data_IF_367014510826
#
_entry.id   IF_367014510826
#
_cell.length_a   1.000
_cell.length_b   1.000
_cell.length_c   1.000
_cell.angle_alpha   90.00
_cell.angle_beta   90.00
_cell.angle_gamma   90.00
#
_symmetry.space_group_name_H-M   'P 1'
#
loop_
_entity.id
_entity.type
_entity.pdbx_description
1 polymer ?
2 non-polymer ?
3 non-polymer ?
4 water ?
#
# COMPACT_ATOMS: atom_id res chain seq x y z
N UNK A 6 14.22 -7.84 28.28
CA UNK A 6 13.43 -8.88 27.58
C UNK A 6 13.60 -8.80 26.07
N UNK A 7 13.92 -9.94 25.43
CA UNK A 7 14.12 -9.98 23.97
C UNK A 7 12.84 -9.66 23.20
N UNK A 8 13.02 -9.19 21.98
CA UNK A 8 11.92 -8.80 21.12
C UNK A 8 12.16 -9.20 19.68
N UNK A 9 11.06 -9.36 18.91
CA UNK A 9 11.17 -9.74 17.50
C UNK A 9 11.46 -8.46 16.72
N UNK A 10 11.27 -7.33 17.39
CA UNK A 10 11.48 -6.03 16.77
C UNK A 10 12.75 -5.30 17.19
N UNK A 11 13.01 -4.23 16.45
CA UNK A 11 14.13 -3.34 16.71
C UNK A 11 13.59 -2.00 16.23
N UNK A 12 13.73 -0.96 17.03
CA UNK A 12 13.21 0.35 16.64
C UNK A 12 14.28 1.38 16.43
N UNK A 13 13.93 2.37 15.62
CA UNK A 13 14.85 3.45 15.34
C UNK A 13 14.08 4.75 15.37
N UNK A 14 14.85 5.84 15.36
CA UNK A 14 14.31 7.17 15.26
C UNK A 14 14.95 7.50 13.92
N UNK A 15 14.46 8.54 13.26
CA UNK A 15 15.01 8.91 11.96
C UNK A 15 16.53 9.02 11.93
N UNK A 16 17.10 9.51 13.02
CA UNK A 16 18.53 9.68 13.13
C UNK A 16 19.27 8.35 12.99
N UNK A 17 18.80 7.35 13.74
CA UNK A 17 19.41 6.03 13.70
C UNK A 17 19.17 5.39 12.33
N UNK A 18 17.95 5.54 11.81
CA UNK A 18 17.59 4.95 10.54
C UNK A 18 18.37 5.47 9.35
N UNK A 19 18.51 6.79 9.23
CA UNK A 19 19.22 7.37 8.09
C UNK A 19 20.64 6.88 7.86
N UNK A 20 21.33 6.53 8.94
CA UNK A 20 22.71 6.05 8.86
C UNK A 20 22.83 4.73 8.12
N UNK A 21 21.71 4.04 7.94
CA UNK A 21 21.70 2.75 7.23
C UNK A 21 21.49 2.93 5.75
N UNK A 22 21.44 4.20 5.33
CA UNK A 22 21.27 4.46 3.91
C UNK A 22 22.55 4.08 3.20
N UNK A 23 23.66 4.55 3.76
CA UNK A 23 24.99 4.30 3.21
C UNK A 23 25.23 5.10 1.94
N UNK A 24 25.45 4.32 0.88
CA UNK A 24 25.74 4.75 -0.47
C UNK A 24 24.52 4.73 -1.39
N UNK A 25 23.42 4.12 -0.94
CA UNK A 25 22.22 4.05 -1.77
C UNK A 25 22.13 5.43 -2.42
N UNK A 26 21.98 5.46 -3.76
CA UNK A 26 21.86 6.71 -4.50
C UNK A 26 20.45 7.24 -4.59
N UNK A 27 20.34 8.55 -4.64
CA UNK A 27 19.06 9.22 -4.79
C UNK A 27 18.93 9.37 -6.31
N UNK A 28 17.97 8.70 -6.91
CA UNK A 28 17.74 8.77 -8.34
C UNK A 28 16.40 9.42 -8.64
N UNK A 29 15.97 10.32 -7.76
CA UNK A 29 14.70 11.00 -7.96
C UNK A 29 14.87 12.50 -7.79
N UNK A 30 14.25 13.27 -8.67
CA UNK A 30 14.33 14.73 -8.59
C UNK A 30 13.24 15.16 -7.60
N UNK A 31 13.24 16.43 -7.24
CA UNK A 31 12.22 16.95 -6.33
C UNK A 31 10.93 17.17 -7.10
N UNK A 32 11.04 17.17 -8.42
CA UNK A 32 9.91 17.40 -9.29
C UNK A 32 9.19 16.08 -9.60
N UNK A 33 9.96 15.00 -9.78
CA UNK A 33 9.43 13.66 -10.03
C UNK A 33 8.67 13.21 -8.80
N UNK A 34 9.27 13.50 -7.66
CA UNK A 34 8.72 13.17 -6.36
C UNK A 34 7.33 13.75 -6.19
N UNK A 35 7.13 14.95 -6.72
CA UNK A 35 5.86 15.64 -6.61
C UNK A 35 4.70 14.87 -7.22
N UNK A 36 4.85 14.47 -8.47
CA UNK A 36 3.80 13.73 -9.15
C UNK A 36 3.57 12.38 -8.52
N UNK A 37 4.22 12.14 -7.39
CA UNK A 37 4.07 10.87 -6.69
C UNK A 37 3.28 11.02 -5.40
N UNK A 38 3.28 12.20 -4.80
CA UNK A 38 2.54 12.34 -3.57
C UNK A 38 1.10 12.81 -3.72
N UNK A 39 0.27 12.26 -2.84
CA UNK A 39 -1.14 12.56 -2.83
C UNK A 39 -1.45 13.82 -2.06
N UNK A 40 -2.63 14.36 -2.32
CA UNK A 40 -3.06 15.57 -1.65
C UNK A 40 -2.81 15.49 -0.15
N UNK A 41 -2.15 16.51 0.40
CA UNK A 41 -1.91 16.52 1.83
C UNK A 41 -0.63 15.88 2.33
N UNK A 42 0.02 15.06 1.50
CA UNK A 42 1.26 14.43 1.92
C UNK A 42 2.44 15.39 1.84
N UNK A 43 3.25 15.42 2.89
CA UNK A 43 4.37 16.33 2.99
C UNK A 43 5.73 15.81 2.50
N UNK A 44 5.78 14.61 1.94
CA UNK A 44 7.07 14.07 1.52
C UNK A 44 7.94 14.96 0.64
N UNK A 45 9.19 15.13 1.06
CA UNK A 45 10.19 15.91 0.33
C UNK A 45 11.43 15.04 0.10
N UNK A 46 12.38 15.52 -0.69
CA UNK A 46 13.58 14.74 -0.97
C UNK A 46 14.39 14.33 0.26
N UNK A 47 14.39 15.18 1.28
CA UNK A 47 15.14 14.85 2.48
C UNK A 47 14.62 13.54 3.09
N UNK A 48 13.32 13.46 3.31
CA UNK A 48 12.69 12.27 3.88
C UNK A 48 12.97 11.05 3.02
N UNK A 49 13.02 11.27 1.70
CA UNK A 49 13.30 10.17 0.80
C UNK A 49 14.73 9.68 0.99
N UNK A 50 15.59 10.54 1.54
CA UNK A 50 16.99 10.18 1.75
C UNK A 50 17.24 9.57 3.11
N UNK A 51 16.63 10.15 4.13
CA UNK A 51 16.80 9.67 5.50
C UNK A 51 15.87 8.54 5.90
N UNK A 52 14.94 8.19 5.01
CA UNK A 52 13.97 7.14 5.30
C UNK A 52 13.74 6.13 4.19
N UNK A 53 13.43 6.59 2.98
CA UNK A 53 13.17 5.67 1.89
C UNK A 53 14.38 5.00 1.29
N UNK A 54 15.54 5.65 1.35
CA UNK A 54 16.75 5.07 0.79
C UNK A 54 17.26 3.87 1.59
N UNK A 55 17.31 3.98 2.94
CA UNK A 55 17.76 2.84 3.73
C UNK A 55 16.84 1.67 3.37
N UNK A 56 15.53 1.95 3.47
CA UNK A 56 14.47 1.00 3.16
C UNK A 56 14.67 0.34 1.81
N UNK A 57 15.06 1.14 0.81
CA UNK A 57 15.26 0.57 -0.52
C UNK A 57 16.40 -0.44 -0.40
N UNK A 58 17.42 -0.07 0.37
CA UNK A 58 18.58 -0.93 0.58
C UNK A 58 18.16 -2.26 1.20
N UNK A 59 17.57 -2.18 2.39
CA UNK A 59 17.09 -3.37 3.09
C UNK A 59 16.36 -4.29 2.10
N UNK A 60 15.40 -3.75 1.36
CA UNK A 60 14.66 -4.55 0.41
C UNK A 60 15.55 -5.21 -0.62
N UNK A 61 16.59 -4.51 -1.07
CA UNK A 61 17.44 -5.11 -2.07
C UNK A 61 18.32 -6.20 -1.47
N UNK A 62 18.69 -6.05 -0.21
CA UNK A 62 19.50 -7.07 0.44
C UNK A 62 18.67 -8.35 0.58
N UNK A 63 17.37 -8.19 0.72
CA UNK A 63 16.48 -9.33 0.88
C UNK A 63 16.03 -9.97 -0.41
N UNK A 64 15.91 -9.20 -1.48
CA UNK A 64 15.48 -9.77 -2.76
C UNK A 64 16.40 -10.93 -3.13
N UNK A 65 17.71 -10.71 -3.03
CA UNK A 65 18.67 -11.76 -3.35
C UNK A 65 18.46 -12.91 -2.38
N UNK A 66 18.56 -12.60 -1.09
CA UNK A 66 18.43 -13.56 0.01
C UNK A 66 17.14 -14.38 -0.02
N UNK A 67 16.03 -13.72 -0.29
CA UNK A 67 14.75 -14.39 -0.36
C UNK A 67 14.74 -15.41 -1.50
N UNK A 68 15.54 -15.18 -2.54
CA UNK A 68 15.58 -16.10 -3.67
C UNK A 68 16.35 -17.39 -3.38
N UNK A 69 17.47 -17.29 -2.67
CA UNK A 69 18.21 -18.49 -2.29
C UNK A 69 17.17 -19.45 -1.67
N UNK A 70 16.16 -18.88 -1.02
CA UNK A 70 15.06 -19.60 -0.37
C UNK A 70 14.14 -20.43 -1.27
N UNK A 71 13.82 -19.91 -2.45
CA UNK A 71 12.96 -20.63 -3.40
C UNK A 71 13.83 -21.59 -4.19
N UNK A 72 15.09 -21.20 -4.35
CA UNK A 72 16.07 -22.01 -5.06
C UNK A 72 16.11 -23.36 -4.35
N UNK A 73 16.24 -23.33 -3.04
CA UNK A 73 16.29 -24.55 -2.24
C UNK A 73 15.15 -25.50 -2.55
N UNK A 74 13.93 -24.99 -2.50
CA UNK A 74 12.77 -25.83 -2.78
C UNK A 74 12.83 -26.38 -4.21
N UNK A 75 13.36 -25.57 -5.12
CA UNK A 75 13.49 -26.01 -6.51
C UNK A 75 14.54 -27.12 -6.55
N UNK A 76 15.66 -26.88 -5.88
CA UNK A 76 16.74 -27.85 -5.85
C UNK A 76 16.23 -29.14 -5.21
N UNK A 77 15.50 -29.00 -4.11
CA UNK A 77 14.95 -30.17 -3.41
C UNK A 77 14.07 -31.00 -4.32
N UNK A 78 13.17 -30.33 -5.03
CA UNK A 78 12.26 -31.00 -5.94
C UNK A 78 12.98 -31.47 -7.20
N UNK A 79 14.29 -31.18 -7.26
CA UNK A 79 15.07 -31.57 -8.42
C UNK A 79 14.47 -31.07 -9.72
N UNK A 80 14.26 -29.75 -9.78
CA UNK A 80 13.69 -29.14 -10.97
C UNK A 80 14.75 -28.40 -11.74
N UNK A 81 14.35 -27.85 -12.89
CA UNK A 81 15.27 -27.07 -13.74
C UNK A 81 15.80 -26.03 -12.76
N UNK A 82 16.73 -25.20 -13.18
CA UNK A 82 17.24 -24.22 -12.24
C UNK A 82 16.62 -22.83 -12.32
N UNK A 83 17.42 -21.90 -12.79
CA UNK A 83 17.08 -20.50 -12.88
C UNK A 83 16.03 -19.87 -13.77
N UNK A 84 16.57 -19.33 -14.86
CA UNK A 84 15.91 -18.53 -15.88
C UNK A 84 16.03 -17.23 -15.10
N UNK A 85 17.28 -16.76 -14.93
CA UNK A 85 17.70 -15.54 -14.22
C UNK A 85 16.86 -14.34 -14.63
N UNK A 86 16.15 -14.49 -15.73
CA UNK A 86 15.32 -13.42 -16.26
C UNK A 86 13.83 -13.74 -16.11
N UNK A 87 13.53 -14.48 -15.06
CA UNK A 87 12.18 -14.88 -14.69
C UNK A 87 12.22 -15.63 -13.37
N UNK A 88 12.79 -14.98 -12.34
CA UNK A 88 12.89 -15.56 -11.00
C UNK A 88 11.51 -15.47 -10.34
N UNK A 89 11.43 -15.77 -9.04
CA UNK A 89 10.15 -15.69 -8.35
C UNK A 89 9.92 -14.23 -7.94
N UNK A 90 8.81 -13.63 -8.41
CA UNK A 90 8.47 -12.25 -8.09
C UNK A 90 8.49 -11.94 -6.60
N UNK A 91 9.13 -10.83 -6.24
CA UNK A 91 9.22 -10.42 -4.84
C UNK A 91 7.94 -9.64 -4.54
N UNK A 92 7.13 -10.12 -3.61
CA UNK A 92 5.90 -9.43 -3.30
C UNK A 92 6.01 -8.54 -2.07
N UNK A 93 5.60 -7.28 -2.21
CA UNK A 93 5.65 -6.32 -1.12
C UNK A 93 4.27 -5.79 -0.85
N UNK A 94 3.90 -5.74 0.43
CA UNK A 94 2.59 -5.24 0.82
C UNK A 94 2.67 -3.95 1.61
N UNK A 95 1.78 -3.02 1.30
CA UNK A 95 1.74 -1.74 2.00
C UNK A 95 0.36 -1.62 2.62
N UNK A 96 0.32 -1.63 3.95
CA UNK A 96 -0.95 -1.56 4.66
C UNK A 96 -1.09 -0.27 5.43
N UNK A 97 -2.31 -0.02 5.92
CA UNK A 97 -2.54 1.18 6.69
C UNK A 97 -3.90 1.77 6.48
N UNK A 98 -4.30 2.63 7.40
CA UNK A 98 -5.59 3.28 7.35
C UNK A 98 -5.83 4.13 6.09
N UNK A 99 -7.09 4.53 5.94
CA UNK A 99 -7.48 5.39 4.83
C UNK A 99 -6.82 6.72 5.17
N UNK A 100 -6.28 7.40 4.17
CA UNK A 100 -5.66 8.71 4.37
C UNK A 100 -4.37 8.76 5.20
N UNK A 101 -3.66 7.65 5.32
CA UNK A 101 -2.43 7.66 6.08
C UNK A 101 -1.23 7.85 5.16
N UNK A 102 -1.45 7.80 3.85
CA UNK A 102 -0.36 8.00 2.92
C UNK A 102 0.18 6.77 2.24
N UNK A 103 -0.52 5.65 2.35
CA UNK A 103 -0.06 4.43 1.72
C UNK A 103 0.35 4.65 0.26
N UNK A 104 -0.57 5.18 -0.52
CA UNK A 104 -0.32 5.40 -1.95
C UNK A 104 0.95 6.19 -2.23
N UNK A 105 1.25 7.19 -1.39
CA UNK A 105 2.45 7.98 -1.62
C UNK A 105 3.64 7.06 -1.41
N UNK A 106 3.66 6.41 -0.24
CA UNK A 106 4.73 5.49 0.12
C UNK A 106 4.91 4.39 -0.92
N UNK A 107 3.81 3.85 -1.44
CA UNK A 107 3.91 2.78 -2.43
C UNK A 107 4.46 3.29 -3.76
N UNK A 108 3.97 4.44 -4.23
CA UNK A 108 4.42 5.01 -5.50
C UNK A 108 5.89 5.41 -5.44
N UNK A 109 6.29 5.99 -4.31
CA UNK A 109 7.67 6.40 -4.13
C UNK A 109 8.54 5.14 -4.14
N UNK A 110 8.16 4.16 -3.34
CA UNK A 110 8.92 2.93 -3.27
C UNK A 110 9.08 2.34 -4.66
N UNK A 111 7.99 2.29 -5.42
CA UNK A 111 8.08 1.73 -6.77
C UNK A 111 9.02 2.55 -7.64
N UNK A 112 9.02 3.85 -7.43
CA UNK A 112 9.88 4.73 -8.21
C UNK A 112 11.34 4.42 -7.90
N UNK A 113 11.65 4.31 -6.62
CA UNK A 113 13.02 4.01 -6.19
C UNK A 113 13.47 2.64 -6.70
N UNK A 114 12.69 1.61 -6.42
CA UNK A 114 13.03 0.26 -6.84
C UNK A 114 13.17 0.06 -8.34
N UNK A 115 12.34 0.73 -9.12
CA UNK A 115 12.42 0.59 -10.57
C UNK A 115 13.68 1.28 -11.07
N UNK A 116 14.04 2.35 -10.38
CA UNK A 116 15.21 3.11 -10.77
C UNK A 116 16.48 2.57 -10.16
N UNK A 117 16.61 1.25 -10.14
CA UNK A 117 17.81 0.62 -9.63
C UNK A 117 18.47 0.07 -10.88
N UNK A 118 19.79 -0.06 -10.90
CA UNK A 118 20.47 -0.52 -12.11
C UNK A 118 19.92 -1.76 -12.84
N UNK A 119 19.41 -2.75 -12.12
CA UNK A 119 18.87 -3.90 -12.83
C UNK A 119 17.71 -3.37 -13.70
N UNK A 120 17.13 -2.24 -13.27
CA UNK A 120 15.96 -1.61 -13.91
C UNK A 120 14.89 -2.70 -13.88
N UNK A 121 14.53 -3.17 -12.67
CA UNK A 121 13.52 -4.22 -12.48
C UNK A 121 12.11 -3.81 -12.88
N UNK A 122 11.30 -4.77 -13.32
CA UNK A 122 9.91 -4.46 -13.67
C UNK A 122 9.19 -4.43 -12.33
N UNK A 123 8.91 -3.23 -11.84
CA UNK A 123 8.24 -3.03 -10.56
C UNK A 123 6.80 -2.58 -10.75
N UNK A 124 5.86 -3.50 -10.63
CA UNK A 124 4.44 -3.17 -10.77
C UNK A 124 3.79 -2.86 -9.44
N UNK A 125 2.80 -1.97 -9.47
CA UNK A 125 2.06 -1.59 -8.27
C UNK A 125 0.57 -1.80 -8.48
N UNK A 126 -0.06 -2.50 -7.54
CA UNK A 126 -1.49 -2.78 -7.62
C UNK A 126 -2.20 -2.51 -6.30
N UNK A 127 -3.31 -1.79 -6.36
CA UNK A 127 -4.06 -1.50 -5.15
C UNK A 127 -5.24 -2.45 -5.09
N UNK A 128 -5.67 -2.78 -3.89
CA UNK A 128 -6.79 -3.68 -3.71
C UNK A 128 -8.12 -3.01 -4.04
N UNK A 129 -8.07 -1.71 -4.33
CA UNK A 129 -9.28 -0.95 -4.68
C UNK A 129 -10.08 -1.66 -5.75
N UNK A 130 -9.38 -2.06 -6.80
CA UNK A 130 -10.00 -2.73 -7.91
C UNK A 130 -10.56 -4.09 -7.56
N UNK A 131 -10.35 -4.55 -6.34
CA UNK A 131 -10.87 -5.85 -5.94
C UNK A 131 -12.09 -5.74 -5.06
N UNK A 132 -12.63 -4.54 -4.94
CA UNK A 132 -13.84 -4.36 -4.16
C UNK A 132 -14.95 -4.93 -5.02
N UNK A 133 -16.12 -5.16 -4.44
CA UNK A 133 -17.22 -5.65 -5.25
C UNK A 133 -17.84 -4.41 -5.85
N UNK A 134 -18.48 -4.54 -7.02
CA UNK A 134 -19.11 -3.38 -7.66
C UNK A 134 -20.18 -2.87 -6.71
N UNK A 135 -20.52 -1.59 -6.79
CA UNK A 135 -21.53 -1.02 -5.91
C UNK A 135 -22.82 -1.85 -5.92
N UNK A 136 -23.25 -2.26 -7.11
CA UNK A 136 -24.45 -3.07 -7.26
C UNK A 136 -24.38 -4.32 -6.39
N UNK A 137 -23.24 -5.01 -6.48
CA UNK A 137 -23.03 -6.24 -5.72
C UNK A 137 -22.91 -5.95 -4.23
N UNK A 138 -22.36 -4.78 -3.91
CA UNK A 138 -22.17 -4.35 -2.54
C UNK A 138 -23.54 -4.06 -1.95
N UNK A 139 -24.39 -3.44 -2.75
CA UNK A 139 -25.75 -3.11 -2.34
C UNK A 139 -26.56 -4.38 -2.12
N UNK A 140 -26.27 -5.39 -2.94
CA UNK A 140 -26.97 -6.66 -2.84
C UNK A 140 -26.68 -7.25 -1.45
N UNK A 141 -25.40 -7.32 -1.09
CA UNK A 141 -24.99 -7.84 0.20
C UNK A 141 -25.23 -6.85 1.33
N UNK A 142 -25.74 -5.67 0.99
CA UNK A 142 -26.00 -4.64 1.98
C UNK A 142 -24.71 -4.15 2.63
N UNK A 143 -23.70 -3.89 1.80
CA UNK A 143 -22.40 -3.44 2.28
C UNK A 143 -21.96 -2.07 1.77
N UNK A 144 -22.88 -1.29 1.20
CA UNK A 144 -22.49 0.03 0.71
C UNK A 144 -21.88 0.94 1.77
N UNK A 145 -21.95 0.54 3.04
CA UNK A 145 -21.39 1.34 4.12
C UNK A 145 -20.34 0.55 4.88
N UNK A 146 -19.71 -0.40 4.19
CA UNK A 146 -18.69 -1.24 4.77
C UNK A 146 -17.56 -1.33 3.75
N UNK A 147 -17.62 -0.45 2.78
CA UNK A 147 -16.62 -0.39 1.72
C UNK A 147 -15.28 -0.21 2.42
N UNK A 148 -14.40 -1.21 2.27
CA UNK A 148 -13.10 -1.14 2.91
C UNK A 148 -12.94 -2.24 3.94
N UNK A 149 -14.07 -2.75 4.43
CA UNK A 149 -14.02 -3.84 5.39
C UNK A 149 -13.63 -5.10 4.62
N UNK A 150 -13.06 -6.09 5.32
CA UNK A 150 -12.65 -7.32 4.65
C UNK A 150 -13.68 -7.91 3.72
N UNK A 151 -14.93 -7.96 4.16
CA UNK A 151 -15.99 -8.56 3.37
C UNK A 151 -16.41 -7.80 2.11
N UNK A 152 -15.96 -6.56 1.94
CA UNK A 152 -16.33 -5.78 0.76
C UNK A 152 -15.41 -6.03 -0.44
N UNK A 153 -14.48 -6.99 -0.30
CA UNK A 153 -13.56 -7.32 -1.38
C UNK A 153 -13.75 -8.75 -1.86
N UNK A 154 -13.52 -8.97 -3.14
CA UNK A 154 -13.60 -10.30 -3.69
C UNK A 154 -12.21 -10.85 -3.38
N UNK A 155 -12.00 -11.31 -2.16
CA UNK A 155 -10.70 -11.82 -1.81
C UNK A 155 -10.27 -13.05 -2.56
N UNK A 156 -11.24 -13.86 -3.01
CA UNK A 156 -10.91 -15.06 -3.77
C UNK A 156 -10.19 -14.56 -5.03
N UNK A 157 -10.78 -13.57 -5.69
CA UNK A 157 -10.18 -12.98 -6.87
C UNK A 157 -8.82 -12.40 -6.53
N UNK A 158 -8.76 -11.60 -5.46
CA UNK A 158 -7.52 -10.97 -5.04
C UNK A 158 -6.39 -11.98 -4.85
N UNK A 159 -6.72 -13.06 -4.16
CA UNK A 159 -5.77 -14.14 -3.88
C UNK A 159 -5.39 -14.81 -5.18
N UNK A 160 -6.39 -15.07 -6.02
CA UNK A 160 -6.13 -15.71 -7.31
C UNK A 160 -5.09 -14.90 -8.07
N UNK A 161 -5.25 -13.58 -8.04
CA UNK A 161 -4.35 -12.66 -8.73
C UNK A 161 -2.90 -12.77 -8.27
N UNK A 162 -2.67 -12.43 -7.01
CA UNK A 162 -1.32 -12.47 -6.47
C UNK A 162 -0.67 -13.82 -6.62
N UNK A 163 -1.43 -14.89 -6.36
CA UNK A 163 -0.90 -16.23 -6.49
C UNK A 163 -0.41 -16.42 -7.93
N UNK A 164 -1.25 -16.06 -8.89
CA UNK A 164 -0.90 -16.17 -10.29
C UNK A 164 0.42 -15.46 -10.59
N UNK A 165 0.53 -14.22 -10.14
CA UNK A 165 1.75 -13.46 -10.39
C UNK A 165 2.99 -14.06 -9.74
N UNK A 166 2.86 -14.54 -8.50
CA UNK A 166 4.03 -15.11 -7.83
C UNK A 166 4.35 -16.52 -8.30
N UNK A 167 3.37 -17.20 -8.88
CA UNK A 167 3.60 -18.55 -9.37
C UNK A 167 4.25 -18.53 -10.76
N UNK A 168 4.63 -17.32 -11.21
CA UNK A 168 5.30 -17.18 -12.49
C UNK A 168 4.49 -17.03 -13.78
N UNK A 169 3.21 -16.71 -13.67
CA UNK A 169 2.38 -16.55 -14.87
C UNK A 169 2.92 -15.45 -15.79
N UNK A 170 2.66 -15.57 -17.09
CA UNK A 170 3.14 -14.56 -18.04
C UNK A 170 2.43 -13.23 -17.84
N UNK A 171 1.18 -13.29 -17.40
CA UNK A 171 0.42 -12.08 -17.13
C UNK A 171 -0.81 -12.41 -16.31
N UNK A 172 -1.30 -11.42 -15.58
CA UNK A 172 -2.48 -11.57 -14.73
C UNK A 172 -3.29 -10.29 -14.80
N UNK A 173 -4.61 -10.42 -14.66
CA UNK A 173 -5.46 -9.24 -14.72
C UNK A 173 -6.14 -8.92 -13.38
N UNK A 174 -6.38 -7.63 -13.15
CA UNK A 174 -7.05 -7.18 -11.94
C UNK A 174 -8.06 -6.12 -12.37
N UNK A 175 -9.23 -6.09 -11.73
CA UNK A 175 -10.21 -5.08 -12.13
C UNK A 175 -9.67 -3.68 -11.80
N UNK A 176 -10.33 -2.64 -12.27
CA UNK A 176 -9.87 -1.29 -12.00
C UNK A 176 -10.96 -0.47 -11.31
N UNK A 177 -10.59 0.20 -10.22
CA UNK A 177 -11.55 1.02 -9.47
C UNK A 177 -11.46 2.51 -9.79
N UNK A 178 -12.61 3.16 -9.94
CA UNK A 178 -12.66 4.58 -10.22
C UNK A 178 -12.97 5.38 -8.96
N UNK A 179 -12.07 6.26 -8.55
CA UNK A 179 -12.34 7.08 -7.36
C UNK A 179 -13.31 8.18 -7.75
N UNK A 180 -13.41 8.44 -9.05
CA UNK A 180 -14.31 9.47 -9.55
C UNK A 180 -15.75 8.98 -9.50
N UNK A 181 -16.02 7.85 -10.14
CA UNK A 181 -17.36 7.30 -10.14
C UNK A 181 -17.65 6.46 -8.90
N UNK A 182 -16.65 6.33 -8.03
CA UNK A 182 -16.82 5.58 -6.79
C UNK A 182 -17.18 4.10 -7.00
N UNK A 183 -16.91 3.57 -8.19
CA UNK A 183 -17.25 2.18 -8.46
C UNK A 183 -16.23 1.51 -9.37
N UNK A 184 -16.42 0.21 -9.61
CA UNK A 184 -15.53 -0.55 -10.46
C UNK A 184 -15.81 -0.17 -11.91
N UNK A 185 -14.75 0.02 -12.69
CA UNK A 185 -14.89 0.42 -14.09
C UNK A 185 -15.16 -0.77 -15.00
N UNK A 186 -16.34 -0.80 -15.62
CA UNK A 186 -16.72 -1.89 -16.53
C UNK A 186 -15.67 -2.13 -17.61
N UNK A 187 -15.25 -3.38 -17.76
CA UNK A 187 -14.27 -3.73 -18.78
C UNK A 187 -12.85 -3.23 -18.60
N UNK A 188 -12.60 -2.47 -17.54
CA UNK A 188 -11.26 -1.97 -17.29
C UNK A 188 -10.46 -3.07 -16.62
N UNK A 189 -9.20 -3.22 -17.04
CA UNK A 189 -8.31 -4.23 -16.47
C UNK A 189 -6.86 -3.75 -16.38
N UNK A 190 -6.16 -4.21 -15.36
CA UNK A 190 -4.77 -3.85 -15.20
C UNK A 190 -4.02 -5.14 -15.41
N UNK A 191 -3.21 -5.17 -16.47
CA UNK A 191 -2.45 -6.37 -16.79
C UNK A 191 -1.03 -6.30 -16.25
N UNK A 192 -0.66 -7.29 -15.46
CA UNK A 192 0.66 -7.37 -14.86
C UNK A 192 1.42 -8.53 -15.50
N UNK A 193 2.58 -8.23 -16.10
CA UNK A 193 3.37 -9.25 -16.80
C UNK A 193 4.62 -9.65 -16.04
N UNK A 194 4.59 -10.82 -15.41
CA UNK A 194 5.75 -11.34 -14.68
C UNK A 194 6.69 -10.25 -14.20
N UNK A 195 6.24 -9.39 -13.29
CA UNK A 195 7.12 -8.33 -12.82
C UNK A 195 8.26 -8.93 -12.01
N UNK A 196 9.28 -8.16 -11.74
CA UNK A 196 10.37 -8.65 -10.93
C UNK A 196 9.86 -8.45 -9.52
N UNK A 197 9.22 -7.31 -9.31
CA UNK A 197 8.65 -6.98 -8.02
C UNK A 197 7.22 -6.50 -8.16
N UNK A 198 6.38 -6.91 -7.21
CA UNK A 198 4.99 -6.49 -7.20
C UNK A 198 4.68 -5.86 -5.85
N UNK A 199 4.05 -4.69 -5.89
CA UNK A 199 3.66 -4.00 -4.67
C UNK A 199 2.15 -3.96 -4.64
N UNK A 200 1.59 -4.61 -3.61
CA UNK A 200 0.16 -4.65 -3.39
C UNK A 200 -0.16 -3.67 -2.28
N UNK A 201 -0.95 -2.64 -2.62
CA UNK A 201 -1.33 -1.59 -1.69
C UNK A 201 -2.78 -1.73 -1.26
N UNK A 202 -3.02 -1.69 0.05
CA UNK A 202 -4.37 -1.80 0.53
C UNK A 202 -4.50 -1.75 2.03
N UNK A 203 -5.70 -1.42 2.49
CA UNK A 203 -6.00 -1.33 3.91
C UNK A 203 -5.87 -2.69 4.60
N UNK A 204 -6.45 -3.68 3.93
CA UNK A 204 -6.44 -5.02 4.49
C UNK A 204 -5.52 -6.05 3.85
N UNK A 205 -4.37 -5.58 3.37
CA UNK A 205 -3.43 -6.54 2.81
C UNK A 205 -2.75 -7.43 3.82
N UNK A 206 -2.44 -6.90 4.99
CA UNK A 206 -1.75 -7.70 5.99
C UNK A 206 -2.58 -8.62 6.86
N UNK A 207 -3.84 -8.85 6.53
CA UNK A 207 -4.61 -9.70 7.41
C UNK A 207 -4.51 -11.19 7.16
N UNK A 208 -4.88 -11.95 8.19
CA UNK A 208 -4.78 -13.39 8.14
C UNK A 208 -6.14 -14.09 8.32
N UNK A 209 -6.21 -15.37 7.96
CA UNK A 209 -7.48 -16.07 8.08
C UNK A 209 -7.49 -17.57 7.93
N UNK A 210 -8.66 -18.20 8.09
CA UNK A 210 -8.88 -19.65 7.98
C UNK A 210 -8.45 -20.22 6.64
N UNK A 211 -8.11 -19.33 5.73
CA UNK A 211 -7.68 -19.75 4.40
C UNK A 211 -6.33 -19.09 4.07
N UNK A 212 -5.57 -19.70 3.18
CA UNK A 212 -4.30 -19.11 2.82
C UNK A 212 -4.62 -17.77 2.21
N UNK A 213 -3.98 -16.72 2.71
CA UNK A 213 -4.26 -15.41 2.17
C UNK A 213 -3.03 -14.73 1.60
N UNK A 214 -3.32 -13.59 0.98
CA UNK A 214 -2.30 -12.75 0.35
C UNK A 214 -1.12 -12.33 1.25
N UNK A 215 -1.40 -12.07 2.54
CA UNK A 215 -0.37 -11.71 3.50
C UNK A 215 0.62 -12.88 3.59
N UNK A 216 0.14 -14.07 3.26
CA UNK A 216 1.00 -15.26 3.31
C UNK A 216 1.91 -15.38 2.11
N UNK A 217 1.76 -14.47 1.15
CA UNK A 217 2.61 -14.48 -0.05
C UNK A 217 3.54 -13.28 -0.08
N UNK A 218 3.51 -12.44 0.96
CA UNK A 218 4.37 -11.27 1.02
C UNK A 218 5.78 -11.68 1.42
N UNK A 219 6.79 -11.11 0.75
CA UNK A 219 8.17 -11.42 1.07
C UNK A 219 8.73 -10.32 1.97
N UNK A 220 8.02 -9.20 2.01
CA UNK A 220 8.37 -8.04 2.83
C UNK A 220 7.08 -7.21 2.94
N UNK A 221 6.89 -6.53 4.07
CA UNK A 221 5.67 -5.75 4.24
C UNK A 221 5.87 -4.44 4.97
N UNK A 222 5.05 -3.46 4.64
CA UNK A 222 5.10 -2.14 5.24
C UNK A 222 3.74 -1.77 5.85
N UNK A 223 3.77 -1.11 6.99
CA UNK A 223 2.55 -0.65 7.64
C UNK A 223 2.73 0.83 7.97
N UNK A 224 2.09 1.70 7.18
CA UNK A 224 2.18 3.13 7.40
C UNK A 224 1.27 3.46 8.57
N UNK A 225 1.88 3.93 9.65
CA UNK A 225 1.14 4.21 10.87
C UNK A 225 1.18 5.67 11.29
N UNK A 226 0.32 6.03 12.23
CA UNK A 226 0.23 7.38 12.73
C UNK A 226 -0.89 7.39 13.78
N UNK A 227 -0.90 8.40 14.63
CA UNK A 227 -1.94 8.49 15.65
C UNK A 227 -3.33 8.54 15.04
N UNK A 228 -4.27 7.82 15.63
CA UNK A 228 -5.62 7.78 15.12
C UNK A 228 -6.29 9.16 15.03
N UNK A 229 -6.13 10.00 16.05
CA UNK A 229 -6.75 11.31 15.97
C UNK A 229 -6.07 12.16 14.90
N UNK A 230 -4.80 11.84 14.61
CA UNK A 230 -4.05 12.54 13.59
C UNK A 230 -4.53 12.15 12.21
N UNK A 231 -4.84 10.87 12.03
CA UNK A 231 -5.31 10.37 10.74
C UNK A 231 -6.71 10.90 10.43
N UNK A 232 -7.56 10.99 11.46
CA UNK A 232 -8.91 11.51 11.27
C UNK A 232 -8.79 12.91 10.74
N UNK A 233 -7.84 13.63 11.35
CA UNK A 233 -7.54 15.01 10.99
C UNK A 233 -7.13 15.14 9.53
N UNK A 234 -6.23 14.25 9.09
CA UNK A 234 -5.77 14.26 7.72
C UNK A 234 -6.95 13.96 6.80
N UNK A 235 -7.79 13.04 7.24
CA UNK A 235 -8.98 12.64 6.49
C UNK A 235 -9.98 13.80 6.31
N UNK A 236 -10.36 14.42 7.42
CA UNK A 236 -11.30 15.55 7.40
C UNK A 236 -10.71 16.66 6.56
N UNK A 237 -9.50 17.06 6.91
CA UNK A 237 -8.80 18.11 6.19
C UNK A 237 -8.82 17.87 4.68
N UNK A 238 -8.48 16.65 4.26
CA UNK A 238 -8.45 16.31 2.85
C UNK A 238 -9.85 16.34 2.24
N UNK A 239 -10.86 15.98 3.03
CA UNK A 239 -12.23 16.01 2.55
C UNK A 239 -12.55 17.43 2.13
N UNK A 240 -12.30 18.39 3.02
CA UNK A 240 -12.57 19.78 2.68
C UNK A 240 -11.77 20.21 1.46
N UNK A 241 -10.50 19.83 1.43
CA UNK A 241 -9.63 20.20 0.32
C UNK A 241 -10.12 19.67 -1.02
N UNK A 242 -10.77 18.51 -1.01
CA UNK A 242 -11.25 17.91 -2.25
C UNK A 242 -12.45 18.65 -2.86
N UNK A 243 -13.03 19.57 -2.09
CA UNK A 243 -14.17 20.33 -2.60
C UNK A 243 -13.80 21.05 -3.88
N UNK A 244 -12.55 21.51 -3.96
CA UNK A 244 -12.10 22.22 -5.14
C UNK A 244 -11.25 21.40 -6.11
N UNK A 245 -10.92 20.15 -5.76
CA UNK A 245 -10.16 19.31 -6.69
C UNK A 245 -11.07 18.20 -7.21
N UNK A 246 -11.03 17.03 -6.57
CA UNK A 246 -11.85 15.90 -7.00
C UNK A 246 -13.36 16.17 -7.02
N UNK A 247 -13.92 16.60 -5.90
CA UNK A 247 -15.36 16.84 -5.84
C UNK A 247 -15.86 17.89 -6.82
N UNK A 248 -15.01 18.85 -7.15
CA UNK A 248 -15.41 19.92 -8.07
C UNK A 248 -15.91 19.38 -9.39
N UNK A 249 -15.41 18.21 -9.80
CA UNK A 249 -15.84 17.61 -11.05
C UNK A 249 -17.32 17.23 -10.96
N UNK A 250 -18.11 17.61 -11.97
CA UNK A 250 -19.54 17.31 -12.02
C UNK A 250 -19.81 15.82 -12.11
N UNK A 251 -18.85 15.10 -12.68
CA UNK A 251 -18.95 13.67 -12.86
C UNK A 251 -18.68 12.89 -11.57
N UNK A 252 -18.25 13.60 -10.54
CA UNK A 252 -17.92 12.94 -9.28
C UNK A 252 -19.15 12.45 -8.52
N UNK A 253 -19.04 11.26 -7.97
CA UNK A 253 -20.13 10.67 -7.18
C UNK A 253 -20.23 11.47 -5.88
N UNK A 254 -19.39 12.49 -5.75
CA UNK A 254 -19.39 13.30 -4.55
C UNK A 254 -19.53 14.78 -4.86
N UNK A 255 -19.88 15.11 -6.09
CA UNK A 255 -19.99 16.51 -6.47
C UNK A 255 -20.86 17.37 -5.55
N UNK A 256 -21.81 16.75 -4.85
CA UNK A 256 -22.68 17.52 -3.97
C UNK A 256 -21.97 18.05 -2.74
N UNK A 257 -20.81 17.49 -2.43
CA UNK A 257 -20.06 17.94 -1.26
C UNK A 257 -19.29 19.21 -1.56
N UNK A 258 -18.99 19.45 -2.83
CA UNK A 258 -18.25 20.63 -3.22
C UNK A 258 -18.88 21.90 -2.64
N UNK A 259 -20.22 21.96 -2.66
CA UNK A 259 -20.94 23.13 -2.16
C UNK A 259 -20.90 23.31 -0.64
N UNK A 260 -20.70 22.23 0.10
CA UNK A 260 -20.67 22.32 1.57
C UNK A 260 -19.76 23.41 2.12
N UNK A 261 -20.11 23.91 3.30
CA UNK A 261 -19.29 24.92 3.94
C UNK A 261 -18.25 24.19 4.77
N UNK A 262 -17.18 24.87 5.14
CA UNK A 262 -16.15 24.25 5.94
C UNK A 262 -16.84 23.47 7.06
N UNK A 263 -17.74 24.17 7.75
CA UNK A 263 -18.49 23.61 8.86
C UNK A 263 -19.32 22.36 8.53
N UNK A 264 -20.09 22.40 7.45
CA UNK A 264 -20.91 21.24 7.10
C UNK A 264 -20.01 20.10 6.63
N UNK A 265 -19.01 20.45 5.83
CA UNK A 265 -18.08 19.46 5.31
C UNK A 265 -17.40 18.75 6.47
N UNK A 266 -17.02 19.52 7.48
CA UNK A 266 -16.38 18.90 8.63
C UNK A 266 -17.33 17.93 9.30
N UNK A 267 -18.60 18.31 9.39
CA UNK A 267 -19.59 17.44 9.99
C UNK A 267 -19.74 16.15 9.20
N UNK A 268 -19.77 16.27 7.88
CA UNK A 268 -19.90 15.11 7.00
C UNK A 268 -18.67 14.21 7.06
N UNK A 269 -17.49 14.82 6.92
CA UNK A 269 -16.24 14.07 6.95
C UNK A 269 -16.14 13.24 8.23
N UNK A 270 -16.55 13.82 9.35
CA UNK A 270 -16.49 13.13 10.63
C UNK A 270 -17.49 11.98 10.77
N UNK A 271 -18.64 12.11 10.15
CA UNK A 271 -19.62 11.05 10.26
C UNK A 271 -19.15 9.83 9.49
N UNK A 272 -18.52 10.06 8.33
CA UNK A 272 -18.01 8.95 7.53
C UNK A 272 -16.86 8.31 8.30
N UNK A 273 -16.00 9.14 8.85
CA UNK A 273 -14.87 8.63 9.60
C UNK A 273 -15.37 7.82 10.79
N UNK A 274 -16.34 8.36 11.51
CA UNK A 274 -16.89 7.71 12.70
C UNK A 274 -17.62 6.40 12.42
N UNK A 275 -18.37 6.38 11.33
CA UNK A 275 -19.15 5.19 11.01
C UNK A 275 -18.52 4.18 10.05
N UNK A 276 -17.41 4.55 9.41
CA UNK A 276 -16.79 3.62 8.47
C UNK A 276 -15.29 3.40 8.66
N UNK A 277 -14.50 4.41 8.35
CA UNK A 277 -13.05 4.29 8.43
C UNK A 277 -12.43 4.04 9.80
N UNK A 278 -12.98 4.65 10.85
CA UNK A 278 -12.40 4.44 12.17
C UNK A 278 -12.64 3.01 12.64
N UNK A 279 -13.90 2.55 12.61
CA UNK A 279 -14.24 1.19 13.05
C UNK A 279 -13.38 0.16 12.33
N UNK A 280 -13.26 0.33 11.02
CA UNK A 280 -12.47 -0.58 10.21
C UNK A 280 -10.98 -0.55 10.59
N UNK A 281 -10.46 0.65 10.86
CA UNK A 281 -9.06 0.81 11.24
C UNK A 281 -8.81 0.09 12.56
N UNK A 282 -9.70 0.32 13.52
CA UNK A 282 -9.59 -0.28 14.85
C UNK A 282 -9.84 -1.80 14.89
N UNK A 283 -10.85 -2.26 14.17
CA UNK A 283 -11.21 -3.68 14.17
C UNK A 283 -10.44 -4.57 13.19
N UNK A 284 -10.06 -4.03 12.04
CA UNK A 284 -9.38 -4.85 11.05
C UNK A 284 -7.96 -4.49 10.67
N UNK A 285 -7.69 -3.22 10.46
CA UNK A 285 -6.35 -2.81 10.04
C UNK A 285 -5.29 -2.86 11.13
N UNK A 286 -5.46 -2.07 12.18
CA UNK A 286 -4.52 -2.03 13.28
C UNK A 286 -4.14 -3.39 13.85
N UNK A 287 -5.08 -4.34 13.93
CA UNK A 287 -4.70 -5.64 14.46
C UNK A 287 -3.71 -6.39 13.57
N UNK A 288 -3.43 -5.86 12.38
CA UNK A 288 -2.47 -6.53 11.50
C UNK A 288 -1.09 -5.92 11.61
N UNK A 289 -1.00 -4.71 12.15
CA UNK A 289 0.27 -4.00 12.31
C UNK A 289 1.41 -4.81 12.92
N UNK A 290 1.12 -5.64 13.92
CA UNK A 290 2.17 -6.46 14.55
C UNK A 290 2.96 -7.33 13.58
N UNK A 291 2.33 -7.77 12.49
CA UNK A 291 2.98 -8.65 11.53
C UNK A 291 3.77 -7.98 10.41
N UNK A 292 3.77 -6.65 10.39
CA UNK A 292 4.47 -5.92 9.33
C UNK A 292 5.98 -5.98 9.52
N UNK A 293 6.70 -6.20 8.43
CA UNK A 293 8.16 -6.25 8.50
C UNK A 293 8.66 -4.91 9.02
N UNK A 294 8.09 -3.82 8.51
CA UNK A 294 8.50 -2.48 8.91
C UNK A 294 7.33 -1.54 9.09
N UNK A 295 7.23 -0.96 10.27
CA UNK A 295 6.17 0.02 10.52
C UNK A 295 6.78 1.44 10.49
N UNK A 296 6.21 2.34 9.66
CA UNK A 296 6.65 3.73 9.57
C UNK A 296 5.71 4.61 10.40
N UNK A 297 6.21 5.09 11.54
CA UNK A 297 5.45 5.95 12.44
C UNK A 297 5.59 7.38 11.90
N UNK A 298 4.49 8.01 11.52
CA UNK A 298 4.47 9.39 11.00
C UNK A 298 3.88 10.24 12.15
N UNK A 299 4.34 11.47 12.42
CA UNK A 299 3.60 12.20 13.45
C UNK A 299 2.63 13.12 12.74
N UNK A 300 1.86 13.83 13.55
CA UNK A 300 0.87 14.83 13.12
C UNK A 300 1.19 15.64 11.85
N UNK A 301 2.46 15.87 11.57
CA UNK A 301 2.85 16.66 10.38
C UNK A 301 3.11 15.78 9.15
N UNK A 302 2.75 14.50 9.25
CA UNK A 302 2.93 13.53 8.19
C UNK A 302 4.38 13.06 8.06
N UNK A 303 5.26 13.66 8.85
CA UNK A 303 6.67 13.29 8.81
C UNK A 303 6.91 11.95 9.46
N UNK A 304 7.65 11.07 8.80
CA UNK A 304 7.95 9.75 9.38
C UNK A 304 9.21 9.89 10.27
N UNK A 305 9.12 9.77 11.59
CA UNK A 305 10.37 9.85 12.38
C UNK A 305 10.58 8.72 13.35
N UNK A 306 9.95 7.57 13.12
CA UNK A 306 10.14 6.41 14.00
C UNK A 306 9.85 5.23 13.13
N UNK A 307 10.52 4.12 13.41
CA UNK A 307 10.35 2.94 12.61
C UNK A 307 10.52 1.74 13.50
N UNK A 308 9.80 0.68 13.18
CA UNK A 308 9.89 -0.55 13.94
C UNK A 308 10.17 -1.61 12.91
N UNK A 309 11.31 -2.28 13.05
CA UNK A 309 11.67 -3.32 12.10
C UNK A 309 11.46 -4.70 12.69
N UNK A 310 10.98 -5.61 11.87
CA UNK A 310 10.79 -6.98 12.31
C UNK A 310 12.06 -7.74 11.91
N UNK A 311 12.87 -8.16 12.90
CA UNK A 311 14.07 -8.96 12.62
C UNK A 311 13.72 -10.44 12.75
N UNK A 312 12.67 -10.71 13.53
CA UNK A 312 12.17 -12.06 13.70
C UNK A 312 10.71 -12.11 13.24
X LIG B 1 -3.95 6.62 1.40
X LIG B 1 -4.17 8.06 1.65
X LIG B 1 -3.12 5.93 2.60
X LIG B 1 -3.11 6.35 0.07
X LIG B 1 -6.69 6.47 0.83
X LIG B 1 -7.16 7.74 1.42
X LIG B 1 -7.68 5.47 0.06
X LIG B 1 -5.31 5.76 1.27
X LIG B 1 -6.05 7.03 -0.53
X LIG B 1 -6.89 7.27 -1.66
X LIG B 1 -6.06 7.71 -2.87
X LIG B 1 -6.96 8.23 -3.87
X LIG B 1 -5.22 8.93 -2.48
X LIG B 1 -4.37 9.33 -3.57
X LIG B 1 -6.35 9.94 -2.32
X LIG B 1 -5.81 11.26 -2.51
X LIG B 1 -7.24 9.59 -3.52
X LIG B 1 -8.66 9.77 -3.14
X LIG B 1 -9.20 9.45 -1.97
X LIG B 1 -10.51 9.73 -1.98
X LIG B 1 -10.80 10.24 -3.17
X LIG B 1 -11.96 10.68 -3.76
X LIG B 1 -13.11 10.67 -3.09
X LIG B 1 -11.92 11.14 -5.03
X LIG B 1 -10.78 11.15 -5.70
X LIG B 1 -9.64 10.73 -5.17
X LIG B 1 -9.62 10.27 -3.91
X LIG C 1 -9.56 6.77 -12.11
X LIG C 1 -9.00 5.48 -11.81
X LIG C 1 -10.04 7.49 -10.85
X LIG C 1 -9.38 6.95 -9.70
X LIG C 1 -9.69 8.97 -11.01
X LIG C 1 -9.89 9.69 -9.80
X LIG D 1 6.89 -10.21 7.28
X LIG D 1 8.12 -10.65 7.84
X LIG D 1 6.87 -10.54 5.78
X LIG D 1 6.96 -11.95 5.61
X LIG D 1 5.56 -10.02 5.17
X LIG D 1 4.45 -10.48 5.92
X LIG E 1 6.77 -8.26 -22.06
X LIG E 1 5.39 -8.47 -21.77
X LIG E 1 7.45 -9.60 -22.34
X LIG E 1 6.85 -10.23 -23.47
X LIG E 1 8.93 -9.36 -22.62
X LIG E 1 9.54 -8.77 -21.47
X LIG F 1 -2.30 11.90 -8.21
X LIG F 1 -2.31 11.78 -6.78
X LIG F 1 -0.93 11.46 -8.75
X LIG F 1 -0.05 11.22 -7.64
X LIG F 1 -1.09 10.18 -9.57
X LIG F 1 -1.79 9.19 -8.81
X LIG G 1 -14.90 -6.24 11.38
X LIG G 1 -16.10 -5.73 10.80
X LIG G 1 -14.99 -7.76 11.52
X LIG G 1 -15.20 -8.34 10.23
X LIG G 1 -13.69 -8.30 12.12
X LIG G 1 -13.47 -7.71 13.40
X LIG H 1 8.01 0.26 -13.59
X LIG H 1 9.43 0.30 -13.72
X LIG H 1 7.45 -0.74 -14.60
X LIG H 1 8.17 -1.97 -14.48
X LIG H 1 5.96 -0.99 -14.34
X LIG H 1 5.24 0.25 -14.43
#
# INVERSE_FOLDING_TARGET
MSRLSEPSPYVEFDRRQWRALRMSTPLALTEEELVGLRGLGEQIDLLEVEEVYLPLARLIHLQVAARQRLFAATAEFLGEPQQNPDRPVPFIIGVAGSVAVGKSTTARVLQALLARWDHHPRVDLVTTDGFLYPNAELQRRNLMHRKGFPESYNRRALMRFVTSVKSGSDYACAPVYSHLHYDIIPGAEQVVRHPDILILEGLNVLQTGPTLMVSDLFDFSLYVDARIEDIEQWYVSRFLAMRTTAFADPESHFHHYAAFSDSQAVVAAREIWRTINRPNLVENILPTRPRATLVLRKDADHSINRLRLRKL
ADP PB O1B O2B O3B PA O1A O2A O3A O5' C5' C4' O4' C3' O3' C2' O2' C1' N9 C8 N7 C5 C6 N6 N1 C2 N3 C4
GOL C1 O1 C2 O2 C3 O3
GOL C1 O1 C2 O2 C3 O3
GOL C1 O1 C2 O2 C3 O3
GOL C1 O1 C2 O2 C3 O3
GOL C1 O1 C2 O2 C3 O3
GOL C1 O1 C2 O2 C3 O3
#
